data_IF_610800297591
#
_entry.id   IF_610800297591
#
_cell.length_a   1.000
_cell.length_b   1.000
_cell.length_c   1.000
_cell.angle_alpha   90.00
_cell.angle_beta   90.00
_cell.angle_gamma   90.00
#
_symmetry.space_group_name_H-M   'P 1'
#
loop_
_entity.id
_entity.type
_entity.pdbx_description
1 polymer ?
#
# COMPACT_ATOMS: atom_id res chain seq x y z
N UNK A 1 -12.88 -46.42 -72.75
CA UNK A 1 -11.40 -45.55 -73.11
C UNK A 1 -12.35 -44.00 -73.35
N UNK A 2 -11.98 -42.77 -72.92
CA UNK A 2 -11.90 -41.34 -73.14
C UNK A 2 -11.98 -40.53 -71.75
N UNK A 3 -11.02 -40.34 -71.15
CA UNK A 3 -11.45 -39.66 -69.94
C UNK A 3 -10.28 -38.02 -70.64
N UNK A 4 -11.28 -37.30 -70.94
CA UNK A 4 -10.96 -35.64 -70.83
C UNK A 4 -10.56 -35.10 -70.21
N UNK A 5 -8.86 -34.64 -70.04
CA UNK A 5 -7.85 -33.83 -69.26
C UNK A 5 -8.85 -32.45 -69.87
N UNK A 6 -9.16 -31.99 -68.55
CA UNK A 6 -9.26 -30.70 -68.57
C UNK A 6 -7.75 -30.39 -67.82
N UNK A 7 -7.17 -29.40 -69.11
CA UNK A 7 -5.73 -28.60 -68.49
C UNK A 7 -6.19 -27.04 -67.59
N UNK A 8 -5.58 -27.51 -66.32
CA UNK A 8 -5.79 -26.01 -65.33
C UNK A 8 -4.23 -25.18 -65.78
N UNK A 9 -4.22 -24.53 -66.76
CA UNK A 9 -2.90 -23.62 -66.53
C UNK A 9 -2.78 -23.20 -65.51
N UNK A 10 -2.20 -22.66 -64.73
CA UNK A 10 -1.27 -21.79 -63.63
C UNK A 10 0.28 -21.90 -63.99
N UNK A 11 0.70 -21.47 -64.93
CA UNK A 11 1.85 -20.94 -64.99
C UNK A 11 2.26 -19.20 -64.90
N UNK A 12 2.18 -18.73 -64.13
CA UNK A 12 2.46 -17.33 -63.51
C UNK A 12 3.76 -16.93 -64.22
N UNK A 13 4.02 -16.59 -65.95
CA UNK A 13 5.14 -16.37 -66.25
C UNK A 13 6.14 -15.13 -65.37
N UNK A 14 6.77 -15.98 -65.06
CA UNK A 14 7.74 -15.07 -63.82
C UNK A 14 9.01 -14.19 -64.21
N UNK A 15 9.73 -13.19 -64.40
CA UNK A 15 10.36 -12.13 -65.13
C UNK A 15 11.78 -12.99 -64.97
N UNK A 16 12.61 -13.40 -66.24
CA UNK A 16 14.25 -14.31 -66.15
C UNK A 16 14.84 -13.65 -65.22
N UNK A 17 14.84 -12.33 -64.64
CA UNK A 17 15.78 -11.68 -63.85
C UNK A 17 15.65 -12.27 -62.17
N UNK A 18 16.60 -13.44 -62.27
CA UNK A 18 17.11 -13.84 -61.27
C UNK A 18 18.28 -12.84 -59.91
N UNK A 19 17.71 -12.92 -58.78
CA UNK A 19 18.72 -12.74 -57.58
C UNK A 19 19.43 -13.83 -56.92
N UNK A 20 20.96 -13.86 -56.40
CA UNK A 20 20.92 -14.96 -55.69
C UNK A 20 21.23 -14.13 -54.38
N UNK A 21 20.67 -15.25 -53.35
CA UNK A 21 20.58 -14.91 -51.68
C UNK A 21 22.15 -15.19 -51.82
N UNK A 22 22.58 -14.62 -50.32
CA UNK A 22 23.85 -15.07 -49.11
C UNK A 22 23.94 -16.24 -49.35
N UNK A 23 22.70 -16.59 -49.23
CA UNK A 23 23.15 -18.36 -49.03
C UNK A 23 23.27 -19.15 -50.20
N UNK A 24 23.41 -18.10 -51.40
CA UNK A 24 23.59 -19.20 -52.41
C UNK A 24 22.12 -19.35 -53.16
N UNK A 25 21.25 -19.49 -52.72
CA UNK A 25 19.52 -19.87 -53.24
C UNK A 25 19.59 -18.99 -54.86
N UNK A 26 18.89 -19.53 -55.87
CA UNK A 26 18.63 -18.69 -56.60
C UNK A 26 17.08 -18.14 -56.97
N UNK A 27 16.88 -17.24 -56.71
CA UNK A 27 15.41 -17.15 -56.86
C UNK A 27 14.84 -15.82 -58.25
N UNK A 28 13.29 -15.80 -59.12
CA UNK A 28 12.95 -14.71 -59.64
C UNK A 28 13.01 -13.18 -58.43
N UNK A 29 13.72 -12.41 -59.05
CA UNK A 29 13.21 -10.95 -58.40
C UNK A 29 11.95 -10.50 -58.10
N UNK A 30 10.74 -11.06 -58.74
CA UNK A 30 9.15 -10.82 -58.42
C UNK A 30 9.10 -11.95 -57.57
N UNK A 31 9.22 -13.41 -57.37
CA UNK A 31 9.00 -14.15 -56.38
C UNK A 31 10.05 -13.72 -54.52
N UNK A 32 11.25 -13.25 -55.21
CA UNK A 32 11.78 -13.32 -53.95
C UNK A 32 11.23 -12.06 -52.80
N UNK A 33 9.94 -12.15 -52.51
CA UNK A 33 9.35 -10.61 -51.72
C UNK A 33 8.76 -11.36 -50.63
N UNK A 34 8.83 -10.35 -49.78
CA UNK A 34 7.89 -10.50 -48.00
C UNK A 34 6.16 -11.15 -48.45
N UNK A 35 6.21 -12.06 -47.61
CA UNK A 35 4.83 -12.23 -47.66
C UNK A 35 3.73 -11.73 -47.83
N UNK A 36 3.95 -10.50 -46.43
CA UNK A 36 2.60 -10.01 -46.48
C UNK A 36 2.87 -8.49 -46.63
N UNK A 37 4.04 -7.93 -46.76
CA UNK A 37 3.96 -6.55 -47.49
C UNK A 37 3.85 -7.02 -49.12
N UNK A 38 4.34 -8.09 -49.88
CA UNK A 38 5.27 -7.82 -50.82
C UNK A 38 5.83 -7.40 -51.98
N UNK A 39 6.72 -6.54 -50.74
CA UNK A 39 7.86 -5.84 -51.11
C UNK A 39 9.21 -6.58 -51.50
N UNK A 40 10.03 -6.25 -52.61
CA UNK A 40 11.18 -7.41 -53.12
C UNK A 40 12.40 -7.30 -52.01
N UNK A 41 12.71 -7.85 -51.97
CA UNK A 41 13.97 -8.32 -50.65
C UNK A 41 15.45 -7.95 -51.92
N UNK A 42 16.15 -7.11 -51.35
CA UNK A 42 17.49 -6.48 -51.13
C UNK A 42 18.08 -7.92 -51.40
N UNK A 43 19.73 -7.95 -52.13
CA UNK A 43 20.40 -9.06 -52.14
C UNK A 43 20.87 -9.52 -50.75
N UNK A 44 20.86 -8.26 -49.79
CA UNK A 44 21.41 -8.35 -48.56
C UNK A 44 20.72 -8.32 -47.70
N UNK A 45 18.98 -7.98 -48.20
CA UNK A 45 18.27 -7.97 -46.92
C UNK A 45 18.07 -8.98 -46.65
N UNK A 46 18.23 -9.15 -44.97
CA UNK A 46 17.80 -10.09 -43.44
C UNK A 46 16.05 -10.31 -43.67
N UNK A 47 15.81 -11.30 -43.81
CA UNK A 47 14.54 -12.06 -43.91
C UNK A 47 14.23 -12.80 -42.86
N UNK A 48 13.00 -13.30 -42.63
CA UNK A 48 12.46 -14.15 -41.31
C UNK A 48 11.60 -15.01 -41.89
N UNK A 49 12.14 -16.46 -41.83
CA UNK A 49 11.01 -17.64 -42.68
C UNK A 49 10.32 -17.89 -41.30
N UNK A 50 8.97 -18.28 -41.64
CA UNK A 50 8.13 -19.22 -40.51
C UNK A 50 7.34 -19.42 -41.93
N UNK A 51 6.89 -20.82 -41.43
CA UNK A 51 5.75 -21.87 -42.01
C UNK A 51 6.07 -22.30 -43.72
N UNK A 52 7.36 -22.18 -43.54
CA UNK A 52 8.42 -21.75 -45.40
C UNK A 52 7.84 -21.06 -45.53
N UNK A 53 7.19 -19.37 -45.34
CA UNK A 53 6.87 -18.11 -46.20
C UNK A 53 8.17 -17.15 -45.29
N UNK A 54 8.62 -16.46 -46.10
CA UNK A 54 9.55 -15.19 -46.05
C UNK A 54 8.83 -14.25 -45.61
N UNK A 55 9.43 -13.06 -44.40
CA UNK A 55 9.27 -12.15 -43.82
C UNK A 55 10.01 -11.44 -44.00
N UNK A 56 9.62 -9.87 -44.22
CA UNK A 56 10.81 -8.31 -43.75
C UNK A 56 10.77 -8.65 -42.18
N UNK A 57 11.38 -7.42 -41.83
CA UNK A 57 11.72 -7.91 -40.48
C UNK A 57 11.11 -6.81 -39.39
N UNK A 58 10.14 -5.59 -39.77
CA UNK A 58 8.95 -5.52 -39.98
C UNK A 58 7.63 -6.25 -39.34
N UNK A 59 7.14 -6.67 -40.82
CA UNK A 59 6.19 -7.18 -40.80
C UNK A 59 6.18 -8.97 -39.94
N UNK A 60 7.25 -9.86 -39.98
CA UNK A 60 7.61 -10.38 -38.91
C UNK A 60 7.60 -10.07 -37.72
N UNK A 61 8.19 -8.91 -37.14
CA UNK A 61 7.57 -8.40 -35.82
C UNK A 61 6.59 -8.31 -35.57
N UNK A 62 5.44 -7.72 -36.69
CA UNK A 62 4.32 -7.14 -36.37
C UNK A 62 3.15 -8.53 -36.36
N UNK A 63 3.63 -9.87 -36.89
CA UNK A 63 2.56 -10.91 -37.08
C UNK A 63 2.96 -11.58 -36.06
N UNK A 64 4.33 -11.75 -35.27
CA UNK A 64 4.69 -12.54 -34.42
C UNK A 64 5.39 -12.12 -33.53
N UNK A 65 6.07 -10.76 -33.28
CA UNK A 65 6.52 -10.82 -32.28
C UNK A 65 5.47 -10.44 -30.68
N UNK A 66 5.79 -10.92 -29.74
CA UNK A 66 4.87 -10.72 -28.80
C UNK A 66 4.72 -9.49 -28.06
N UNK A 67 3.47 -8.95 -27.65
CA UNK A 67 3.34 -7.70 -26.71
C UNK A 67 4.19 -7.57 -25.35
N UNK A 68 4.39 -6.84 -24.71
CA UNK A 68 4.77 -6.62 -23.35
C UNK A 68 3.34 -5.61 -22.53
N UNK A 69 3.61 -6.55 -21.59
CA UNK A 69 2.18 -7.62 -20.81
C UNK A 69 2.12 -5.40 -19.83
N UNK A 70 3.41 -4.52 -19.64
CA UNK A 70 3.60 -3.36 -19.18
C UNK A 70 3.00 -2.37 -20.01
N UNK A 71 4.05 -2.14 -21.46
CA UNK A 71 4.05 -0.55 -22.42
C UNK A 71 3.13 -1.31 -23.39
N UNK A 72 3.22 -2.23 -23.86
CA UNK A 72 2.32 -2.79 -24.98
C UNK A 72 2.86 -2.38 -26.22
N UNK A 73 4.19 -2.37 -26.12
CA UNK A 73 4.86 -2.45 -27.10
C UNK A 73 5.39 -4.29 -27.72
N UNK A 74 5.84 -4.60 -28.52
CA UNK A 74 7.04 -5.37 -29.40
C UNK A 74 8.10 -5.48 -28.51
N UNK A 75 8.09 -6.95 -27.65
CA UNK A 75 9.06 -7.56 -27.19
C UNK A 75 9.93 -7.82 -28.50
N UNK A 76 11.57 -6.98 -28.95
CA UNK A 76 12.21 -7.74 -29.52
C UNK A 76 13.32 -8.07 -29.04
N UNK A 77 13.92 -9.36 -29.41
CA UNK A 77 14.71 -10.20 -28.46
C UNK A 77 14.31 -10.62 -27.38
N UNK A 78 15.01 -10.54 -25.91
CA UNK A 78 15.00 -11.14 -24.74
C UNK A 78 13.48 -11.01 -24.09
N UNK A 79 12.44 -12.34 -24.33
CA UNK A 79 11.07 -12.45 -24.16
C UNK A 79 11.29 -12.70 -22.47
N UNK A 80 10.67 -12.28 -21.50
CA UNK A 80 10.29 -12.69 -20.21
C UNK A 80 9.22 -13.47 -20.65
N UNK A 81 8.58 -14.86 -19.88
CA UNK A 81 7.35 -15.60 -20.37
C UNK A 81 7.07 -15.42 -18.99
N UNK A 82 5.81 -14.83 -18.01
CA UNK A 82 5.62 -15.43 -16.50
C UNK A 82 4.10 -14.33 -16.57
N UNK A 83 3.79 -14.92 -15.66
CA UNK A 83 2.36 -14.05 -14.73
C UNK A 83 1.24 -14.14 -16.21
N UNK A 84 1.13 -15.43 -17.31
CA UNK A 84 0.10 -15.40 -18.34
C UNK A 84 0.65 -14.30 -19.41
N UNK A 85 1.53 -13.79 -19.35
CA UNK A 85 2.22 -12.56 -20.31
C UNK A 85 3.71 -12.76 -20.96
N UNK A 86 3.86 -11.68 -21.64
CA UNK A 86 5.54 -11.69 -22.20
C UNK A 86 6.01 -10.06 -22.00
N UNK A 87 7.21 -10.24 -21.56
CA UNK A 87 7.29 -8.63 -20.80
C UNK A 87 9.28 -8.25 -21.64
N UNK A 88 9.19 -7.04 -21.66
CA UNK A 88 10.74 -6.74 -21.94
C UNK A 88 11.37 -7.00 -20.50
N UNK A 89 12.56 -7.78 -20.25
CA UNK A 89 13.51 -7.89 -19.22
C UNK A 89 13.23 -6.48 -18.25
N UNK A 90 12.92 -5.02 -19.32
CA UNK A 90 13.35 -3.90 -17.94
C UNK A 90 11.79 -3.91 -17.71
N UNK A 91 10.79 -4.03 -18.34
CA UNK A 91 9.57 -4.10 -17.93
C UNK A 91 8.59 -4.82 -16.85
N UNK A 92 9.34 -6.19 -17.21
CA UNK A 92 9.20 -7.21 -15.46
C UNK A 92 9.85 -6.77 -14.62
N UNK A 93 9.20 -5.42 -13.76
CA UNK A 93 9.46 -5.52 -12.79
C UNK A 93 8.71 -5.63 -11.32
N UNK A 94 9.25 -6.05 -10.71
CA UNK A 94 8.89 -5.93 -8.55
C UNK A 94 7.58 -5.42 -8.71
N UNK A 95 6.64 -5.64 -8.10
CA UNK A 95 5.59 -4.66 -7.73
C UNK A 95 5.92 -3.39 -6.99
N UNK A 96 6.98 -4.19 -5.86
CA UNK A 96 7.27 -3.57 -4.59
C UNK A 96 8.02 -2.41 -4.78
N UNK A 97 9.65 -2.91 -5.39
CA UNK A 97 10.10 -2.23 -5.94
C UNK A 97 10.46 -1.11 -6.96
N UNK A 98 9.81 -1.51 -7.93
CA UNK A 98 10.08 -1.43 -9.06
C UNK A 98 11.51 -1.60 -10.09
N UNK A 99 12.30 -3.02 -9.04
CA UNK A 99 13.36 -3.48 -9.83
C UNK A 99 13.10 -4.86 -10.33
N UNK A 100 13.71 -4.32 -12.21
CA UNK A 100 13.93 -5.13 -13.04
C UNK A 100 14.21 -6.94 -12.68
N UNK A 101 13.24 -8.10 -12.22
CA UNK A 101 13.42 -9.37 -12.23
C UNK A 101 14.12 -10.51 -13.22
N UNK A 102 14.25 -10.24 -14.44
CA UNK A 102 14.79 -10.66 -15.23
C UNK A 102 16.19 -11.88 -15.61
N UNK A 103 17.11 -11.50 -14.40
CA UNK A 103 18.46 -11.73 -13.85
C UNK A 103 18.67 -12.16 -12.07
N UNK A 104 17.03 -11.73 -11.22
CA UNK A 104 17.32 -11.84 -10.10
C UNK A 104 16.86 -12.90 -9.83
N UNK A 105 16.01 -13.42 -10.40
CA UNK A 105 15.06 -14.50 -10.16
C UNK A 105 13.57 -13.84 -9.45
N UNK A 106 12.88 -15.15 -9.25
CA UNK A 106 11.60 -14.12 -9.18
C UNK A 106 10.25 -15.75 -8.76
N UNK A 107 9.76 -15.58 -7.30
CA UNK A 107 8.29 -16.10 -7.24
C UNK A 107 7.21 -15.05 -7.37
N UNK A 108 6.71 -15.60 -8.02
CA UNK A 108 5.02 -15.41 -7.80
C UNK A 108 4.74 -15.50 -6.59
N UNK A 109 3.84 -14.74 -6.25
CA UNK A 109 3.15 -14.63 -5.05
C UNK A 109 2.56 -15.49 -4.90
N UNK A 110 2.56 -17.22 -4.33
CA UNK A 110 1.58 -18.44 -4.84
C UNK A 110 1.39 -18.99 -3.20
N UNK A 111 2.17 -18.21 -2.10
CA UNK A 111 1.65 -18.13 -0.88
C UNK A 111 0.70 -18.14 -0.28
N UNK A 112 0.04 -16.90 -0.85
CA UNK A 112 -1.56 -16.30 -1.14
C UNK A 112 -2.60 -16.82 -1.74
N UNK A 113 -2.89 -18.45 -0.73
CA UNK A 113 -4.35 -19.09 -1.36
C UNK A 113 -5.34 -17.80 -1.45
N UNK A 114 -5.18 -17.15 -2.67
CA UNK A 114 -6.35 -16.02 -2.80
C UNK A 114 -7.41 -16.66 -3.17
N UNK A 115 -7.65 -17.54 -3.66
CA UNK A 115 -9.02 -18.63 -3.77
C UNK A 115 -9.36 -18.90 -2.37
N UNK A 116 -8.58 -19.19 -1.34
CA UNK A 116 -9.30 -19.85 -0.16
C UNK A 116 -9.24 -18.79 0.85
N UNK A 117 -8.51 -17.73 0.59
CA UNK A 117 -9.20 -16.46 1.58
C UNK A 117 -10.37 -15.81 1.03
N UNK A 118 -10.30 -15.34 -0.34
CA UNK A 118 -11.85 -15.48 -0.77
C UNK A 118 -13.10 -16.33 -0.46
N UNK A 119 -12.73 -17.57 -0.63
CA UNK A 119 -13.87 -18.30 -0.44
C UNK A 119 -14.19 -18.19 1.14
N UNK A 120 -13.29 -18.21 2.17
CA UNK A 120 -14.06 -18.29 3.65
C UNK A 120 -14.20 -17.21 4.18
N UNK A 121 -14.27 -15.80 2.95
CA UNK A 121 -14.35 -14.36 3.63
C UNK A 121 -16.01 -14.43 3.07
N UNK A 122 -16.09 -14.85 1.67
CA UNK A 122 -17.67 -15.22 1.40
C UNK A 122 -18.18 -16.08 2.35
N UNK A 123 -17.68 -16.24 2.84
CA UNK A 123 -18.64 -18.07 3.93
C UNK A 123 -19.16 -17.30 5.40
N UNK A 124 -18.05 -16.26 5.39
CA UNK A 124 -18.00 -15.15 6.92
C UNK A 124 -19.19 -13.87 6.35
N UNK A 125 -19.85 -13.59 4.90
CA UNK A 125 -20.68 -12.65 4.59
C UNK A 125 -22.07 -12.77 4.94
N UNK A 126 -22.63 -12.35 5.56
CA UNK A 126 -24.07 -12.30 5.62
C UNK A 126 -25.05 -11.43 4.78
N UNK A 127 -26.13 -12.00 4.65
CA UNK A 127 -27.07 -10.93 3.19
C UNK A 127 -27.80 -9.68 3.48
N UNK A 128 -27.70 -9.37 4.97
CA UNK A 128 -27.87 -8.02 5.61
C UNK A 128 -26.58 -7.29 5.15
N UNK A 129 -25.54 -7.56 4.73
CA UNK A 129 -24.40 -6.97 4.18
C UNK A 129 -23.16 -7.36 5.41
N UNK A 130 -21.85 -6.83 5.08
CA UNK A 130 -21.33 -6.98 6.00
C UNK A 130 -20.38 -8.25 6.28
N UNK A 131 -19.65 -8.61 6.63
CA UNK A 131 -19.03 -10.12 7.56
C UNK A 131 -18.96 -9.95 9.13
N UNK A 132 -19.23 -11.54 9.43
CA UNK A 132 -19.08 -11.98 10.86
C UNK A 132 -17.54 -12.26 10.94
N UNK A 133 -17.31 -12.42 12.08
CA UNK A 133 -16.10 -12.92 13.27
C UNK A 133 -15.40 -14.65 12.15
N UNK A 134 -16.73 -15.44 11.51
CA UNK A 134 -16.22 -16.75 10.95
C UNK A 134 -17.94 -17.05 10.37
N UNK A 135 -18.30 -18.32 9.95
CA UNK A 135 -18.85 -18.53 9.42
C UNK A 135 -20.33 -18.49 9.95
N UNK A 136 -21.87 -17.99 9.73
CA UNK A 136 -23.00 -18.05 10.57
C UNK A 136 -22.61 -17.16 11.65
N UNK A 137 -21.87 -16.26 12.14
CA UNK A 137 -21.75 -15.02 12.88
C UNK A 137 -22.49 -14.17 12.10
N UNK A 138 -23.04 -12.77 13.27
CA UNK A 138 -23.27 -11.82 12.97
C UNK A 138 -22.51 -10.90 12.21
N UNK A 139 -22.76 -10.26 11.22
CA UNK A 139 -22.00 -9.21 10.82
C UNK A 139 -21.63 -8.04 11.34
N UNK A 140 -20.29 -7.65 11.79
CA UNK A 140 -19.74 -6.70 12.61
C UNK A 140 -19.00 -5.89 12.36
N UNK A 141 -18.59 -4.03 13.08
CA UNK A 141 -17.89 -3.61 11.60
C UNK A 141 -15.89 -4.00 11.85
N UNK A 142 -15.66 -4.08 12.82
CA UNK A 142 -14.59 -4.86 13.49
C UNK A 142 -13.75 -5.90 12.06
N UNK A 143 -14.90 -6.78 11.81
CA UNK A 143 -14.58 -8.13 11.27
C UNK A 143 -14.46 -7.14 9.66
N UNK A 144 -15.61 -6.88 9.11
CA UNK A 144 -15.78 -6.04 7.87
C UNK A 144 -14.45 -5.42 7.50
N UNK A 145 -14.27 -4.46 8.59
CA UNK A 145 -12.89 -3.72 8.16
C UNK A 145 -12.12 -4.65 7.95
N UNK A 146 -11.66 -5.97 8.44
CA UNK A 146 -10.82 -6.86 8.59
C UNK A 146 -10.68 -7.47 7.01
N UNK A 147 -11.64 -8.06 6.83
CA UNK A 147 -12.39 -8.57 6.04
C UNK A 147 -12.03 -7.87 4.86
N UNK A 148 -12.73 -6.64 4.89
CA UNK A 148 -12.44 -5.51 3.64
C UNK A 148 -11.33 -5.11 3.13
N UNK A 149 -10.15 -4.77 3.94
CA UNK A 149 -8.78 -4.56 4.08
C UNK A 149 -7.91 -6.05 3.32
N UNK A 150 -8.14 -7.29 3.93
CA UNK A 150 -7.80 -8.93 3.00
C UNK A 150 -8.03 -8.91 1.72
N UNK A 151 -9.09 -8.21 1.40
CA UNK A 151 -9.47 -8.71 0.35
C UNK A 151 -8.60 -7.72 -0.69
N UNK A 152 -8.87 -6.41 -0.46
CA UNK A 152 -7.94 -5.62 -1.18
C UNK A 152 -6.78 -5.88 -1.11
N UNK A 153 -6.19 -6.05 0.01
CA UNK A 153 -4.09 -6.54 0.07
C UNK A 153 -4.05 -7.64 -1.04
N UNK A 154 -5.09 -8.49 -1.40
CA UNK A 154 -4.67 -9.88 -1.99
C UNK A 154 -4.51 -9.42 -3.29
N UNK A 155 -4.93 -8.19 -4.06
CA UNK A 155 -4.39 -7.74 -4.93
C UNK A 155 -5.20 -7.94 -6.41
N UNK A 156 -6.02 -8.97 -6.40
CA UNK A 156 -6.86 -9.91 -7.21
C UNK A 156 -8.29 -9.31 -7.45
N UNK A 157 -8.43 -9.53 -8.95
CA UNK A 157 -9.72 -9.39 -9.30
C UNK A 157 -10.82 -9.94 -8.97
N UNK A 158 -10.84 -11.01 -8.59
CA UNK A 158 -11.58 -11.97 -8.20
C UNK A 158 -12.43 -11.76 -6.25
N UNK A 159 -11.02 -11.45 -5.95
CA UNK A 159 -11.14 -10.87 -4.46
C UNK A 159 -11.97 -9.20 -4.49
N UNK A 160 -11.41 -8.61 -4.98
CA UNK A 160 -12.18 -6.91 -5.54
C UNK A 160 -13.83 -7.30 -6.00
N UNK A 161 -13.88 -8.32 -6.99
CA UNK A 161 -15.31 -8.28 -7.50
C UNK A 161 -16.04 -9.41 -6.26
N UNK A 162 -15.75 -9.56 -5.33
CA UNK A 162 -16.50 -10.57 -4.29
C UNK A 162 -16.94 -9.55 -3.26
N UNK A 163 -16.57 -8.10 -3.20
CA UNK A 163 -16.91 -7.28 -2.18
C UNK A 163 -18.14 -6.52 -3.09
N UNK A 164 -19.39 -6.97 -2.21
CA UNK A 164 -20.56 -6.17 -2.43
C UNK A 164 -20.50 -4.72 -1.97
N UNK A 165 -20.49 -3.87 -2.76
CA UNK A 165 -20.48 -2.70 -2.83
C UNK A 165 -21.92 -2.06 -1.45
N UNK A 166 -23.12 -2.36 -2.44
CA UNK A 166 -24.36 -1.96 -2.13
C UNK A 166 -24.62 -2.89 -0.16
N UNK A 167 -24.34 -3.75 -0.30
CA UNK A 167 -24.64 -4.81 1.15
C UNK A 167 -23.73 -4.02 2.05
N UNK A 168 -22.71 -4.12 1.29
CA UNK A 168 -21.84 -3.28 2.72
C UNK A 168 -22.18 -1.75 2.87
N UNK A 169 -22.99 -0.69 2.06
CA UNK A 169 -23.29 0.23 2.68
C UNK A 169 -24.33 0.17 3.30
N UNK A 170 -25.45 -1.07 2.74
CA UNK A 170 -26.68 -0.57 3.73
C UNK A 170 -26.11 -1.23 5.00
N UNK A 171 -25.47 -1.95 5.32
CA UNK A 171 -24.88 -2.53 7.14
C UNK A 171 -24.38 -1.61 7.41
N UNK A 172 -23.48 -0.47 6.91
CA UNK A 172 -22.37 0.46 7.61
C UNK A 172 -23.87 1.21 8.00
N UNK A 173 -24.66 1.62 7.11
CA UNK A 173 -25.90 3.00 7.55
C UNK A 173 -26.57 2.13 8.58
N UNK A 174 -26.99 0.75 8.79
CA UNK A 174 -27.81 0.46 9.66
C UNK A 174 -27.00 0.45 10.68
N UNK A 175 -25.52 0.62 11.16
CA UNK A 175 -24.87 0.87 12.23
C UNK A 175 -24.61 2.29 12.89
N UNK A 176 -25.01 3.42 12.07
CA UNK A 176 -25.41 4.66 11.96
C UNK A 176 -26.38 5.24 13.17
N UNK A 177 -25.87 5.81 14.12
CA UNK A 177 -26.94 6.33 15.32
C UNK A 177 -26.97 7.87 15.24
N UNK A 178 -28.15 8.37 15.47
CA UNK A 178 -28.16 9.58 15.83
C UNK A 178 -27.37 11.26 16.39
N UNK A 179 -26.20 10.38 16.81
CA UNK A 179 -25.70 11.32 17.82
C UNK A 179 -24.27 11.23 16.91
N UNK A 180 -24.01 10.60 15.64
CA UNK A 180 -22.57 10.60 14.67
C UNK A 180 -21.98 9.19 15.31
N UNK A 181 -22.29 8.17 16.01
CA UNK A 181 -21.76 7.19 16.83
C UNK A 181 -21.83 5.95 15.82
N UNK A 182 -21.19 5.25 15.98
CA UNK A 182 -21.29 3.73 15.16
C UNK A 182 -21.76 2.42 16.05
N UNK A 183 -22.66 1.81 16.06
CA UNK A 183 -22.04 0.34 16.71
C UNK A 183 -21.61 -0.51 16.07
N UNK A 184 -21.08 -1.39 16.79
CA UNK A 184 -20.21 -1.96 15.96
C UNK A 184 -21.05 -3.46 15.43
N UNK A 185 -22.15 -3.83 15.58
CA UNK A 185 -22.73 -4.69 15.36
C UNK A 185 -24.40 -4.51 15.71
N UNK A 186 -25.43 -5.07 15.21
CA UNK A 186 -26.69 -4.64 15.12
C UNK A 186 -26.97 -5.32 17.32
N UNK A 187 -27.63 -4.01 17.83
CA UNK A 187 -27.47 -4.33 19.24
C UNK A 187 -26.04 -4.24 19.69
N UNK A 188 -25.29 -3.77 19.47
CA UNK A 188 -23.85 -4.50 19.81
C UNK A 188 -23.22 -2.69 20.87
N UNK A 189 -22.21 -2.60 21.15
CA UNK A 189 -21.30 -1.29 22.28
C UNK A 189 -21.33 -0.50 21.09
N UNK A 190 -21.20 0.77 21.65
CA UNK A 190 -20.82 2.30 20.69
C UNK A 190 -19.35 2.31 21.31
N UNK A 191 -18.21 2.38 20.54
CA UNK A 191 -17.24 3.80 20.60
C UNK A 191 -16.43 3.54 19.32
N UNK A 192 -15.26 4.36 19.35
CA UNK A 192 -14.50 5.43 18.26
C UNK A 192 -14.18 4.01 17.15
N UNK A 193 -14.01 2.77 17.74
CA UNK A 193 -13.74 1.74 16.52
C UNK A 193 -14.68 1.26 15.46
N UNK A 194 -16.01 1.81 15.74
CA UNK A 194 -17.12 1.84 14.81
C UNK A 194 -17.11 2.54 13.91
N UNK A 195 -16.89 3.85 14.56
CA UNK A 195 -17.05 5.41 13.65
C UNK A 195 -15.53 4.96 12.43
N UNK A 196 -14.49 4.38 13.38
CA UNK A 196 -12.99 4.20 12.19
C UNK A 196 -13.40 3.17 11.14
N UNK A 197 -14.06 1.87 11.46
CA UNK A 197 -14.33 1.15 10.79
C UNK A 197 -15.08 1.16 9.35
N UNK A 198 -16.41 1.71 10.26
CA UNK A 198 -17.38 2.51 9.32
C UNK A 198 -16.81 3.13 7.83
N UNK A 199 -16.15 4.35 8.40
CA UNK A 199 -14.98 5.42 7.97
C UNK A 199 -14.25 4.84 7.18
N UNK A 200 -13.30 4.25 7.66
CA UNK A 200 -12.04 3.33 6.41
C UNK A 200 -12.72 2.48 5.14
N UNK A 201 -13.98 1.97 5.52
CA UNK A 201 -14.31 0.84 4.40
C UNK A 201 -15.02 1.67 3.70
N UNK A 202 -15.79 2.44 4.25
CA UNK A 202 -16.46 3.25 3.47
C UNK A 202 -15.15 4.30 2.33
N UNK A 203 -14.73 4.38 2.73
CA UNK A 203 -13.18 5.66 1.69
C UNK A 203 -12.74 4.74 0.85
N UNK A 204 -12.37 3.83 1.51
CA UNK A 204 -11.83 2.71 0.85
C UNK A 204 -12.92 2.19 -0.53
N UNK A 205 -13.65 2.00 -0.40
CA UNK A 205 -14.80 1.26 -1.15
C UNK A 205 -15.18 2.34 -2.35
N UNK A 206 -15.13 3.55 -2.10
CA UNK A 206 -15.81 4.49 -2.45
C UNK A 206 -17.29 4.62 -2.77
N UNK A 207 -18.24 4.74 -1.06
CA UNK A 207 -19.28 3.88 -1.50
C UNK A 207 -20.16 4.95 -0.42
N UNK A 208 -19.31 6.13 -0.05
CA UNK A 208 -20.18 7.23 0.65
C UNK A 208 -21.25 8.08 0.19
N UNK A 209 -22.33 8.06 1.26
CA UNK A 209 -23.63 8.76 0.78
C UNK A 209 -23.85 10.25 1.08
N UNK A 210 -24.47 11.20 0.73
CA UNK A 210 -24.54 12.11 0.77
C UNK A 210 -25.02 11.83 2.71
N UNK A 211 -24.69 12.90 3.99
CA UNK A 211 -25.04 12.75 4.92
C UNK A 211 -25.04 10.86 5.69
N UNK A 212 -23.60 10.92 5.05
CA UNK A 212 -23.41 9.22 6.35
C UNK A 212 -22.86 9.22 7.42
N UNK A 213 -22.19 10.83 7.18
CA UNK A 213 -21.32 10.88 8.29
C UNK A 213 -21.65 12.02 9.44
N UNK A 214 -23.06 12.43 9.46
CA UNK A 214 -23.48 13.48 10.11
C UNK A 214 -23.51 13.57 11.11
N UNK A 215 -22.72 14.48 12.17
CA UNK A 215 -22.62 14.28 13.23
C UNK A 215 -21.53 13.63 13.98
N UNK A 216 -21.17 12.82 12.88
CA UNK A 216 -19.65 12.10 13.31
C UNK A 216 -18.40 12.64 13.75
N UNK A 217 -17.88 13.62 13.06
CA UNK A 217 -16.86 14.45 13.31
C UNK A 217 -17.41 15.17 14.93
N UNK A 218 -18.22 15.44 15.50
CA UNK A 218 -18.55 16.29 16.63
C UNK A 218 -18.83 15.14 17.60
N UNK A 219 -19.01 13.84 17.41
CA UNK A 219 -19.06 13.00 18.00
C UNK A 219 -17.78 12.52 18.46
N UNK A 220 -16.89 12.57 17.07
CA UNK A 220 -15.32 11.76 17.72
C UNK A 220 -14.51 13.06 18.25
N UNK A 221 -14.69 13.92 18.06
CA UNK A 221 -14.07 15.80 18.90
C UNK A 221 -14.78 15.47 20.44
N UNK A 222 -15.74 15.33 20.44
CA UNK A 222 -16.01 14.76 21.97
C UNK A 222 -15.51 13.74 23.06
N UNK A 223 -14.81 12.74 22.03
CA UNK A 223 -13.85 12.04 22.80
C UNK A 223 -12.25 12.34 23.37
N UNK A 224 -12.10 13.57 22.50
CA UNK A 224 -10.93 13.84 23.18
C UNK A 224 -10.96 14.06 24.64
N UNK A 225 -9.82 14.01 24.95
CA UNK A 225 -9.67 13.78 26.51
C UNK A 225 -9.04 14.95 27.18
N UNK A 226 -8.97 15.57 28.59
CA UNK A 226 -8.08 16.77 29.03
C UNK A 226 -6.70 16.00 28.91
N UNK A 227 -6.50 14.87 28.70
CA UNK A 227 -5.14 14.47 28.30
C UNK A 227 -4.47 15.36 27.30
N UNK A 228 -5.24 14.99 26.33
CA UNK A 228 -4.27 15.36 24.87
C UNK A 228 -4.95 13.78 23.62
N UNK A 229 -5.24 12.79 24.23
CA UNK A 229 -5.39 12.00 23.27
C UNK A 229 -7.21 11.73 23.72
N UNK A 230 -7.87 10.95 22.70
CA UNK A 230 -8.52 10.14 22.52
C UNK A 230 -9.59 8.81 23.44
N UNK A 231 -10.16 9.32 23.96
CA UNK A 231 -11.39 7.43 24.72
C UNK A 231 -11.79 7.14 23.56
N UNK A 232 -12.60 5.63 24.09
CA UNK A 232 -13.47 4.91 23.68
C UNK A 232 -14.70 5.35 22.70
N UNK A 233 -14.88 6.55 24.15
CA UNK A 233 -16.50 7.11 24.07
C UNK A 233 -15.87 8.80 24.84
N UNK A 234 -16.98 9.43 25.09
CA UNK A 234 -16.98 11.02 25.47
C UNK A 234 -16.69 10.43 27.20
N UNK A 235 -15.75 10.76 27.72
CA UNK A 235 -15.77 10.86 29.31
C UNK A 235 -14.39 9.61 29.94
N UNK A 236 -13.76 9.03 28.29
CA UNK A 236 -13.10 8.28 29.01
C UNK A 236 -11.77 8.29 29.14
N UNK A 237 -10.85 7.87 29.16
CA UNK A 237 -9.26 7.94 29.36
C UNK A 237 -8.87 7.45 28.07
N UNK A 238 -7.69 8.49 27.53
CA UNK A 238 -7.06 8.19 26.07
C UNK A 238 -6.53 7.19 26.43
N UNK A 239 -6.54 6.69 25.09
CA UNK A 239 -5.60 5.74 24.95
C UNK A 239 -5.83 4.99 23.40
N UNK A 240 -4.34 4.81 23.02
CA UNK A 240 -3.69 4.54 21.95
C UNK A 240 -4.69 4.17 20.63
N UNK A 241 -4.83 3.11 21.14
CA UNK A 241 -5.58 2.51 19.63
C UNK A 241 -7.27 3.60 19.47
N UNK A 242 -7.81 4.18 20.59
CA UNK A 242 -8.46 5.32 20.25
C UNK A 242 -8.42 5.82 19.59
N UNK A 243 -7.37 6.83 20.33
CA UNK A 243 -5.77 7.48 19.75
C UNK A 243 -6.36 7.82 18.06
N UNK A 244 -5.76 6.94 17.46
CA UNK A 244 -5.20 6.11 16.00
C UNK A 244 -6.72 6.34 15.50
N UNK A 245 -7.93 5.78 15.87
CA UNK A 245 -8.87 5.51 15.25
C UNK A 245 -9.67 6.80 15.24
N UNK A 246 -9.53 7.60 16.08
CA UNK A 246 -9.92 9.18 15.93
C UNK A 246 -9.42 9.99 14.78
N UNK A 247 -8.32 10.08 15.05
CA UNK A 247 -7.21 10.64 14.23
C UNK A 247 -7.48 10.52 12.57
N UNK A 248 -7.15 8.91 12.71
CA UNK A 248 -7.20 8.67 11.01
C UNK A 248 -8.75 8.66 10.71
N UNK A 249 -10.02 8.76 11.38
CA UNK A 249 -11.46 9.29 10.97
C UNK A 249 -11.46 10.43 10.29
N UNK A 250 -10.69 11.52 11.69
CA UNK A 250 -10.66 12.71 11.45
C UNK A 250 -9.61 13.11 10.29
N UNK A 251 -8.57 12.68 9.82
CA UNK A 251 -8.08 13.07 8.13
C UNK A 251 -8.81 12.59 7.16
N UNK A 252 -9.47 11.48 7.33
CA UNK A 252 -10.40 10.76 6.04
C UNK A 252 -11.51 11.54 6.04
N UNK A 253 -12.26 12.36 7.03
CA UNK A 253 -13.30 13.15 7.02
C UNK A 253 -12.71 14.40 6.59
N UNK A 254 -11.43 14.69 6.65
CA UNK A 254 -10.70 15.98 6.42
C UNK A 254 -11.51 17.57 7.61
N UNK A 255 -11.30 17.10 8.43
CA UNK A 255 -11.85 17.88 9.96
C UNK A 255 -10.87 17.36 10.94
N UNK A 256 -9.72 17.41 10.56
CA UNK A 256 -8.74 16.90 11.57
C UNK A 256 -8.16 18.35 12.55
N UNK A 257 -8.41 19.20 11.77
CA UNK A 257 -8.02 21.23 12.05
C UNK A 257 -8.84 20.85 13.84
N UNK A 258 -9.96 20.27 13.44
CA UNK A 258 -10.98 20.70 14.38
C UNK A 258 -10.65 20.07 16.10
N UNK A 259 -9.56 19.33 16.05
CA UNK A 259 -8.94 18.44 17.00
C UNK A 259 -8.13 19.87 18.06
N UNK A 260 -8.17 19.61 19.11
CA UNK A 260 -6.91 20.04 19.72
C UNK A 260 -5.20 19.31 19.59
N UNK A 261 -4.98 19.58 18.68
CA UNK A 261 -3.11 18.69 18.21
C UNK A 261 -2.47 19.27 18.90
N UNK A 262 -2.06 20.33 19.57
CA UNK A 262 -1.45 20.54 20.74
C UNK A 262 -1.10 19.40 21.56
N UNK A 263 -2.37 19.29 22.70
CA UNK A 263 -2.45 18.39 23.37
C UNK A 263 -2.40 16.96 22.63
N UNK A 264 -2.96 17.26 22.19
CA UNK A 264 -2.79 15.21 21.06
C UNK A 264 -1.20 14.94 20.79
N UNK A 265 -0.64 16.14 20.30
CA UNK A 265 0.75 15.44 19.72
C UNK A 265 1.62 16.07 21.09
N UNK A 266 1.00 16.50 22.33
CA UNK A 266 2.00 16.28 23.93
C UNK A 266 1.27 14.96 24.28
N UNK A 267 0.49 14.62 24.38
CA UNK A 267 -0.22 13.33 24.97
C UNK A 267 0.80 11.76 23.90
N UNK A 268 0.65 12.20 23.06
CA UNK A 268 1.30 10.77 22.26
C UNK A 268 2.92 10.53 22.01
N UNK A 269 3.22 12.06 22.24
CA UNK A 269 4.68 11.82 22.37
C UNK A 269 5.41 11.26 23.70
N UNK A 270 4.22 12.00 24.83
CA UNK A 270 4.60 11.37 26.23
C UNK A 270 4.54 9.92 26.53
N UNK A 271 3.73 9.04 24.99
CA UNK A 271 3.68 7.77 25.21
C UNK A 271 4.91 6.76 24.99
N UNK A 272 5.72 7.31 24.42
CA UNK A 272 7.21 6.81 24.27
C UNK A 272 8.36 6.81 25.22
N UNK A 273 8.26 5.53 25.56
CA UNK A 273 9.28 5.19 27.08
C UNK A 273 10.49 5.94 26.84
N UNK A 274 11.49 6.36 27.65
CA UNK A 274 12.66 6.84 27.49
C UNK A 274 13.37 5.87 27.58
N UNK A 275 13.55 4.58 28.52
CA UNK A 275 14.59 3.43 28.63
C UNK A 275 14.06 2.62 28.00
N UNK A 276 12.82 1.83 27.57
CA UNK A 276 12.37 0.90 26.55
C UNK A 276 12.61 1.33 25.08
N UNK A 277 12.41 2.34 24.73
CA UNK A 277 12.39 3.17 23.15
C UNK A 277 10.70 2.64 22.94
N UNK A 278 10.14 1.57 23.28
CA UNK A 278 8.45 1.10 22.88
C UNK A 278 7.67 2.37 23.45
N UNK A 279 6.06 2.43 22.90
CA UNK A 279 5.19 3.27 23.62
C UNK A 279 3.92 2.44 24.22
N UNK A 280 3.79 2.60 25.54
CA UNK A 280 2.56 2.30 25.93
C UNK A 280 0.87 3.14 25.36
N UNK A 281 -0.15 2.43 25.88
CA UNK A 281 -0.98 2.55 25.31
C UNK A 281 -2.03 3.60 25.95
N UNK A 282 -1.77 3.97 27.40
CA UNK A 282 -1.47 4.98 28.13
C UNK A 282 -1.06 5.54 28.95
N UNK A 283 -0.97 6.81 29.86
CA UNK A 283 -0.39 7.32 31.28
C UNK A 283 -0.37 6.29 32.08
N UNK A 284 0.96 5.91 33.13
CA UNK A 284 1.38 5.06 33.91
C UNK A 284 1.18 3.23 33.65
N UNK A 285 0.83 3.48 32.28
CA UNK A 285 0.80 1.30 31.32
C UNK A 285 2.33 1.47 31.16
N UNK A 286 2.82 -0.09 30.70
CA UNK A 286 3.44 -0.55 30.22
C UNK A 286 3.64 -0.41 29.07
N UNK A 287 5.14 -0.67 28.55
CA UNK A 287 5.13 -0.64 26.92
C UNK A 287 4.50 -1.63 26.04
N UNK A 288 4.09 -2.18 25.08
CA UNK A 288 3.76 -3.18 24.14
C UNK A 288 3.98 -2.89 22.64
N UNK A 289 4.29 -3.49 22.13
CA UNK A 289 5.12 -4.02 20.88
C UNK A 289 3.83 -3.52 19.98
N UNK A 290 2.46 -3.47 20.50
CA UNK A 290 1.40 -3.28 19.36
C UNK A 290 1.36 -1.66 19.21
N UNK A 291 1.57 -0.82 20.20
CA UNK A 291 1.61 0.07 20.15
C UNK A 291 1.95 1.37 19.69
N UNK A 292 3.36 0.41 18.98
CA UNK A 292 4.27 0.35 17.95
C UNK A 292 3.60 1.05 16.54
N UNK A 293 2.19 1.02 16.23
CA UNK A 293 0.85 1.22 15.39
C UNK A 293 0.47 2.16 15.39
N UNK A 294 -0.35 1.82 17.00
CA UNK A 294 -1.44 2.87 17.39
C UNK A 294 -0.95 4.18 17.41
N UNK A 295 0.19 4.15 18.74
CA UNK A 295 0.24 5.36 18.78
C UNK A 295 1.09 6.25 17.52
N UNK A 296 2.43 5.14 16.95
CA UNK A 296 3.28 5.84 16.44
C UNK A 296 3.04 6.36 15.13
N UNK A 297 1.95 5.89 14.78
CA UNK A 297 0.94 6.22 13.40
C UNK A 297 0.95 7.37 13.66
N UNK A 298 0.29 7.77 14.48
CA UNK A 298 -0.54 9.17 14.85
C UNK A 298 0.23 10.63 14.57
N UNK A 299 1.63 10.13 14.63
CA UNK A 299 2.58 11.18 14.65
C UNK A 299 2.71 11.70 13.44
N UNK A 300 3.16 10.51 11.99
CA UNK A 300 3.26 11.09 10.69
C UNK A 300 1.79 11.53 10.27
N UNK A 301 1.08 11.03 10.66
CA UNK A 301 -0.17 11.52 10.20
C UNK A 301 -0.62 13.24 10.06
N UNK A 302 -0.43 13.77 11.37
CA UNK A 302 -0.32 14.79 12.11
C UNK A 302 0.77 15.99 11.30
N UNK A 303 2.15 15.37 11.43
CA UNK A 303 2.71 15.81 10.71
C UNK A 303 2.67 16.10 8.91
N UNK A 304 2.07 15.38 8.16
CA UNK A 304 1.98 15.18 7.07
C UNK A 304 0.65 16.46 7.06
N UNK A 305 -0.02 16.08 7.98
CA UNK A 305 -1.17 17.24 7.85
C UNK A 305 -1.05 18.31 7.75
N UNK A 306 0.19 19.03 9.29
CA UNK A 306 0.42 20.12 9.18
C UNK A 306 1.41 21.33 8.40
N UNK A 307 2.56 19.97 7.73
CA UNK A 307 2.95 20.36 6.25
C UNK A 307 2.34 20.54 5.30
N UNK A 308 1.24 19.63 5.02
CA UNK A 308 0.66 20.67 4.19
C UNK A 308 -0.39 21.70 3.81
N UNK A 309 -0.86 21.58 5.55
CA UNK A 309 -1.44 23.23 5.78
C UNK A 309 -0.42 24.05 5.89
N UNK A 310 0.57 24.18 6.47
CA UNK A 310 1.80 24.97 6.25
C UNK A 310 2.59 25.58 4.88
N UNK A 311 2.21 24.87 3.62
CA UNK A 311 2.40 24.84 2.81
C UNK A 311 1.94 26.25 2.08
N UNK A 312 1.30 27.36 2.82
CA UNK A 312 1.08 28.57 2.70
C UNK A 312 0.95 29.41 4.04
N UNK A 313 1.56 30.06 4.07
CA UNK A 313 1.31 31.43 4.58
C UNK A 313 2.15 31.20 6.66
N UNK A 314 3.53 31.89 6.94
CA UNK A 314 4.51 32.49 7.27
C UNK A 314 3.31 33.54 8.27
N UNK A 315 3.08 33.46 9.80
CA UNK A 315 3.10 34.54 10.33
C UNK A 315 3.96 34.18 11.97
N UNK A 316 4.38 35.68 12.45
CA UNK A 316 5.78 35.63 13.17
C UNK A 316 5.28 35.81 14.52
N UNK A 317 4.56 35.43 15.16
CA UNK A 317 3.94 36.41 16.97
C UNK A 317 3.11 35.36 17.44
N UNK A 318 3.25 34.32 18.51
CA UNK A 318 3.32 33.32 19.56
C UNK A 318 4.00 31.88 19.86
N UNK A 319 4.26 32.03 21.21
CA UNK A 319 5.09 31.23 21.41
C UNK A 319 4.34 30.27 22.50
N UNK A 320 4.51 29.11 22.57
CA UNK A 320 4.11 28.21 23.07
C UNK A 320 4.96 27.16 23.86
N UNK A 321 5.48 27.01 24.93
CA UNK A 321 5.90 25.46 25.79
C UNK A 321 6.74 25.48 26.88
N UNK A 322 6.87 24.52 27.92
CA UNK A 322 7.09 24.14 29.18
C UNK A 322 8.93 24.21 28.98
N UNK A 323 9.06 24.77 30.09
CA UNK A 323 10.71 24.72 30.87
C UNK A 323 11.31 23.98 30.45
N UNK A 324 10.80 22.53 31.01
CA UNK A 324 11.81 21.43 31.30
C UNK A 324 12.26 20.36 29.80
N UNK A 325 11.20 20.65 29.29
CA UNK A 325 11.58 20.30 27.29
C UNK A 325 12.38 21.07 26.69
N UNK A 326 12.01 22.67 26.91
CA UNK A 326 13.62 23.53 26.46
C UNK A 326 14.75 23.40 26.84
N UNK A 327 15.15 22.60 28.53
CA UNK A 327 16.25 22.74 28.61
C UNK A 327 16.66 21.35 27.99
N UNK A 328 16.00 19.86 28.39
CA UNK A 328 16.47 18.99 27.02
C UNK A 328 16.74 19.18 25.83
N UNK A 329 15.94 20.21 25.27
CA UNK A 329 16.07 20.44 23.95
C UNK A 329 17.34 21.55 24.17
N UNK A 330 17.50 22.38 24.48
CA UNK A 330 19.18 22.88 24.77
C UNK A 330 20.12 22.56 24.74
N UNK A 331 20.30 21.34 25.65
CA UNK A 331 20.97 20.33 26.35
C UNK A 331 21.41 19.34 24.93
N UNK A 332 20.73 18.84 24.02
CA UNK A 332 20.79 17.76 23.33
C UNK A 332 20.76 18.38 21.92
N UNK A 333 20.40 19.52 21.47
CA UNK A 333 19.85 19.87 20.24
C UNK A 333 20.20 21.44 19.87
N UNK A 334 20.91 21.95 20.69
CA UNK A 334 21.45 23.28 20.45
C UNK A 334 23.34 23.59 20.94
N UNK A 335 23.81 22.07 21.02
CA UNK A 335 24.80 22.75 21.12
C UNK A 335 25.81 22.38 19.50
N UNK A 336 26.19 23.88 19.92
CA UNK A 336 27.52 23.36 18.93
C UNK A 336 28.65 22.32 18.52
N UNK A 337 29.14 21.94 17.78
CA UNK A 337 30.78 20.75 18.11
C UNK A 337 31.57 21.41 18.36
N UNK A 338 32.03 23.29 18.13
CA UNK A 338 32.70 23.53 18.52
C UNK A 338 32.55 24.57 19.60
N UNK A 339 31.44 24.40 20.64
CA UNK A 339 31.20 25.10 22.00
C UNK A 339 30.56 26.19 21.50
N UNK A 340 29.26 26.47 21.95
CA UNK A 340 28.31 27.43 21.62
C UNK A 340 26.71 27.10 22.19
N UNK A 341 25.85 28.04 21.78
CA UNK A 341 24.10 28.12 21.65
C UNK A 341 23.51 28.37 20.28
N UNK A 342 23.44 27.67 19.47
CA UNK A 342 22.60 28.19 18.17
C UNK A 342 21.54 28.76 18.61
N UNK A 343 21.29 30.12 17.82
CA UNK A 343 20.08 30.45 18.02
C UNK A 343 18.95 30.18 16.94
N UNK A 344 17.87 29.60 17.49
CA UNK A 344 16.63 29.32 17.23
C UNK A 344 16.52 28.51 15.58
N UNK A 345 16.15 27.26 15.85
CA UNK A 345 15.87 26.25 14.66
C UNK A 345 14.60 27.00 14.18
N UNK A 346 14.79 26.37 12.85
CA UNK A 346 13.29 27.59 12.09
C UNK A 346 11.76 26.71 12.09
N UNK A 347 10.80 27.18 11.18
CA UNK A 347 9.61 27.20 11.72
C UNK A 347 9.00 26.33 10.76
N UNK A 348 9.45 25.14 10.36
CA UNK A 348 9.68 24.05 9.31
C UNK A 348 9.74 22.62 10.23
N UNK A 349 8.91 21.75 9.61
CA UNK A 349 8.91 20.50 10.10
C UNK A 349 10.02 19.79 9.19
N UNK A 350 10.54 18.51 10.37
CA UNK A 350 11.69 18.28 9.90
C UNK A 350 10.61 17.07 8.19
N UNK A 351 11.34 17.21 7.49
CA UNK A 351 10.70 15.67 6.47
C UNK A 351 11.66 14.95 6.29
N UNK A 352 12.40 14.98 7.07
CA UNK A 352 13.54 13.03 7.13
C UNK A 352 13.56 12.33 7.98
N UNK A 353 12.34 13.13 8.83
CA UNK A 353 12.36 12.55 10.55
C UNK A 353 10.63 13.03 10.94
N UNK A 354 10.22 11.89 12.01
CA UNK A 354 9.26 11.90 12.38
C UNK A 354 9.18 12.72 13.83
N UNK A 355 8.07 12.90 15.10
CA UNK A 355 8.33 13.51 15.89
C UNK A 355 8.01 12.77 17.00
N UNK A 356 9.13 11.18 16.99
CA UNK A 356 9.31 10.63 17.96
C UNK A 356 10.47 9.90 17.55
N UNK A 357 11.03 8.98 18.75
CA UNK A 357 12.47 8.57 18.64
C UNK A 357 12.46 7.23 17.51
N UNK A 358 12.67 7.39 16.18
CA UNK A 358 12.75 6.40 15.20
C UNK A 358 13.49 5.36 14.99
N UNK A 359 14.93 5.46 16.35
CA UNK A 359 16.09 4.59 16.51
C UNK A 359 15.25 4.16 17.77
N UNK A 360 15.24 4.16 18.63
CA UNK A 360 14.62 3.42 19.78
C UNK A 360 13.63 2.91 19.73
N UNK A 361 12.35 3.10 19.06
CA UNK A 361 11.16 2.38 18.83
C UNK A 361 12.27 1.33 17.71
N UNK A 362 12.67 1.37 16.66
CA UNK A 362 13.38 0.13 15.86
C UNK A 362 13.90 -0.45 16.83
N UNK A 363 14.76 -0.42 17.49
CA UNK A 363 15.48 -1.03 18.53
C UNK A 363 14.97 -1.54 19.78
N UNK A 364 13.56 -1.22 20.26
CA UNK A 364 12.66 -2.08 21.04
C UNK A 364 11.97 -3.16 20.51
N UNK A 365 11.83 -2.91 19.34
CA UNK A 365 11.16 -4.06 18.23
C UNK A 365 12.01 -4.98 17.63
N UNK A 366 13.22 -4.61 17.18
CA UNK A 366 14.09 -5.65 17.05
C UNK A 366 14.91 -6.47 18.38
N UNK A 367 14.95 -5.74 19.18
CA UNK A 367 15.56 -6.56 20.48
C UNK A 367 14.27 -7.31 21.31
N UNK A 368 13.71 -6.64 21.77
CA UNK A 368 12.28 -6.86 22.67
C UNK A 368 11.24 -7.87 21.88
N UNK A 369 10.64 -7.60 20.70
CA UNK A 369 9.47 -7.96 19.91
C UNK A 369 9.79 -9.03 19.42
N UNK A 370 10.98 -9.49 19.23
CA UNK A 370 10.98 -10.88 18.25
C UNK A 370 10.31 -11.97 19.02
N UNK A 371 9.90 -13.22 18.59
CA UNK A 371 10.08 -14.64 18.95
C UNK A 371 11.21 -15.02 18.24
N UNK A 372 11.90 -16.18 18.77
CA UNK A 372 13.01 -16.41 17.85
C UNK A 372 12.57 -17.69 17.06
N UNK A 373 11.50 -18.53 17.41
CA UNK A 373 10.71 -19.51 16.13
C UNK A 373 10.20 -18.63 15.11
N UNK A 374 10.04 -17.66 15.34
CA UNK A 374 9.68 -16.50 14.23
C UNK A 374 7.99 -15.96 14.73
N UNK A 375 7.53 -14.87 14.01
CA UNK A 375 6.72 -13.72 14.85
C UNK A 375 7.17 -12.68 15.75
N UNK A 376 6.27 -11.88 15.96
CA UNK A 376 6.42 -10.72 17.12
C UNK A 376 5.52 -10.78 18.53
N UNK A 377 6.19 -10.15 19.37
CA UNK A 377 5.31 -10.49 20.73
C UNK A 377 5.21 -8.90 21.66
N UNK A 378 4.00 -9.06 22.40
CA UNK A 378 4.28 -7.52 23.30
C UNK A 378 5.07 -7.06 23.42
N UNK A 379 6.11 -8.18 24.40
CA UNK A 379 7.51 -7.57 25.15
C UNK A 379 7.91 -9.34 25.77
N UNK A 380 8.86 -9.16 26.22
CA UNK A 380 9.76 -10.07 26.40
C UNK A 380 9.09 -10.76 27.97
N UNK A 381 9.10 -12.25 27.71
CA UNK A 381 7.93 -12.96 28.47
C UNK A 381 6.64 -13.05 27.73
N UNK A 382 6.06 -12.75 26.98
CA UNK A 382 4.79 -12.99 26.37
C UNK A 382 4.87 -13.74 25.17
N UNK A 383 4.09 -14.60 24.80
CA UNK A 383 3.48 -15.22 23.60
C UNK A 383 3.30 -14.35 22.41
N UNK A 384 4.27 -15.08 21.30
CA UNK A 384 3.87 -14.62 19.69
C UNK A 384 2.47 -14.68 19.63
N UNK A 385 1.83 -14.07 18.81
CA UNK A 385 0.61 -14.20 18.08
C UNK A 385 0.41 -13.06 16.67
N UNK A 386 -0.58 -13.47 15.95
CA UNK A 386 -0.30 -12.91 14.56
C UNK A 386 -0.98 -11.25 14.92
N UNK A 387 -1.52 -10.80 15.83
CA UNK A 387 -1.88 -9.38 16.24
C UNK A 387 -0.58 -8.68 16.63
N UNK A 388 0.47 -9.04 17.03
CA UNK A 388 1.53 -7.99 17.40
C UNK A 388 2.42 -8.94 16.56
N UNK A 389 2.55 -9.61 15.97
CA UNK A 389 2.85 -9.56 14.43
C UNK A 389 2.53 -8.82 13.68
N UNK A 390 1.47 -8.16 13.42
CA UNK A 390 1.12 -7.48 12.25
C UNK A 390 1.41 -6.14 12.59
N UNK A 391 1.27 -5.79 14.00
CA UNK A 391 1.16 -4.28 14.21
C UNK A 391 2.86 -4.10 14.86
N UNK A 392 3.26 -5.20 14.99
CA UNK A 392 4.78 -4.68 15.73
C UNK A 392 5.75 -4.09 13.65
N UNK A 393 5.70 -5.32 12.92
CA UNK A 393 5.74 -5.23 11.75
C UNK A 393 5.44 -4.04 10.68
N UNK A 394 3.85 -2.89 11.10
CA UNK A 394 3.42 -1.92 11.08
C UNK A 394 3.82 -1.00 11.74
N UNK A 395 4.37 -0.66 12.54
CA UNK A 395 5.40 -0.10 13.65
C UNK A 395 6.58 0.10 13.23
N UNK A 396 7.18 -1.00 12.95
CA UNK A 396 8.57 -0.80 12.39
C UNK A 396 8.80 -0.21 10.92
N UNK A 397 7.63 -0.74 10.55
CA UNK A 397 7.87 0.39 8.81
C UNK A 397 7.33 1.58 8.55
N UNK A 398 6.59 2.44 9.58
CA UNK A 398 6.49 3.69 10.00
C UNK A 398 8.13 4.18 10.81
N UNK A 399 8.73 3.52 11.35
CA UNK A 399 9.86 4.42 11.99
C UNK A 399 10.76 4.37 10.86
N UNK A 400 10.71 3.07 10.00
CA UNK A 400 11.81 3.28 9.02
C UNK A 400 11.70 4.12 7.88
N UNK A 401 10.36 4.72 7.62
CA UNK A 401 10.18 5.34 6.84
C UNK A 401 9.36 6.99 6.73
N UNK A 402 9.98 7.17 6.40
CA UNK A 402 9.65 9.34 6.56
C UNK A 402 9.27 9.46 4.96
N UNK A 403 8.81 10.91 5.08
CA UNK A 403 8.41 11.66 3.58
C UNK A 403 9.78 11.61 3.08
N UNK A 404 11.05 11.76 2.93
CA UNK A 404 12.24 12.00 2.28
C UNK A 404 13.15 11.17 2.76
N UNK A 405 13.17 10.38 3.56
CA UNK A 405 13.98 9.43 4.01
C UNK A 405 13.95 8.51 4.57
N UNK A 406 14.87 7.52 4.59
CA UNK A 406 14.91 6.30 5.28
C UNK A 406 15.49 5.88 5.97
N UNK A 407 15.28 5.08 7.60
CA UNK A 407 16.06 4.64 8.57
C UNK A 407 16.09 3.84 8.91
N UNK A 408 16.99 3.02 8.90
CA UNK A 408 17.41 1.61 8.91
C UNK A 408 18.05 1.01 9.91
N UNK A 409 17.81 0.80 11.44
CA UNK A 409 18.73 0.42 12.47
C UNK A 409 19.44 -1.27 11.84
N UNK A 410 20.30 -1.74 12.21
CA UNK A 410 21.12 -2.87 11.37
C UNK A 410 21.14 -3.22 10.26
N UNK A 411 21.15 -4.28 9.73
CA UNK A 411 21.27 -4.82 8.43
C UNK A 411 20.32 -4.35 7.71
N UNK A 412 20.79 -4.36 6.41
CA UNK A 412 19.62 -3.51 5.58
C UNK A 412 18.60 -4.34 4.81
N UNK A 413 19.03 -5.81 5.48
CA UNK A 413 17.59 -6.90 5.19
C UNK A 413 16.53 -6.65 6.39
N UNK A 414 17.03 -5.86 7.30
CA UNK A 414 15.86 -5.31 7.97
C UNK A 414 14.99 -4.49 7.68
N UNK A 415 14.70 -4.14 6.41
CA UNK A 415 13.94 -3.03 5.43
C UNK A 415 12.66 -3.91 5.36
N UNK A 416 11.25 -3.30 5.95
CA UNK A 416 9.93 -3.88 5.71
C UNK A 416 9.29 -2.42 4.56
N UNK A 417 8.34 -3.18 4.07
CA UNK A 417 7.67 -2.29 3.13
C UNK A 417 6.88 -0.89 3.82
N UNK A 418 7.10 0.21 2.90
CA UNK A 418 6.52 1.19 3.40
C UNK A 418 4.91 0.92 3.45
N UNK A 419 4.85 1.34 4.97
CA UNK A 419 2.72 1.59 4.95
C UNK A 419 2.56 2.99 4.56
N UNK A 420 2.14 3.49 3.50
CA UNK A 420 1.19 4.58 3.20
C UNK A 420 0.18 5.02 4.04
N UNK A 421 0.77 6.30 5.19
CA UNK A 421 -0.61 6.78 5.88
C UNK A 421 -1.53 7.51 5.33
N UNK A 422 -1.17 8.56 4.42
CA UNK A 422 -2.29 9.23 3.57
C UNK A 422 -2.18 9.26 2.16
N UNK A 423 -3.21 9.41 1.53
CA UNK A 423 -3.09 9.43 0.04
C UNK A 423 -2.32 10.22 -0.89
#
# INVERSE_FOLDING_TARGET
MHTTQHLTLKYTICSPICTTTKRGEVWHQSCFVCAQCFRPFSKDAIFYEFEGRKYCEHDFHVLFAPCCGLCHEFVIGRVIKALNNNWHPMCFRCELCQTPLADQGFFKNTELNAPKVVTFLLNCKNREGGYGGGPQQISHLATTYAAVNALVTLCDENALQSINRNEIKTFILSMKQNDGSFRMHSGGEIDIRGAYCAISVTKLLDIEDENLFDNTVEWLLSCQTYEGGFGAAPGHEAHGGYTFCAVAALILLKSLDKCDIKSLLKWVTNKQHKYEGGFAGRTNKLVDGCYSFWEAAVLPIVHIYLTQQNASIVPTNKWLFNQNALQEYLLCCCQERSGGLIDKPGKNLPTNKWLFNQNALQEYLLCCCQERSGGLIDKPGKNRDYYHTCYTLSGLSIAQNTLSSQVIVGPQDNRVVFIQLTS
#
